data_IF_059892798770
#
_entry.id   IF_059892798770
#
_cell.length_a   1.000
_cell.length_b   1.000
_cell.length_c   1.000
_cell.angle_alpha   90.00
_cell.angle_beta   90.00
_cell.angle_gamma   90.00
#
_symmetry.space_group_name_H-M   'P 1'
#
loop_
_entity.id
_entity.type
_entity.pdbx_description
1 polymer ?
#
# COMPACT_ATOMS: atom_id res chain seq x y z
N UNK A 1 -11.34 5.80 17.93
CA UNK A 1 -12.41 4.24 18.09
C UNK A 1 -13.66 5.18 17.11
N UNK A 2 -13.09 4.62 15.74
CA UNK A 2 -13.64 4.99 14.42
C UNK A 2 -15.38 4.47 15.07
N UNK A 3 -16.17 6.14 14.28
CA UNK A 3 -17.62 5.37 13.93
C UNK A 3 -17.92 4.54 13.07
N UNK A 4 -19.12 3.44 13.25
CA UNK A 4 -19.33 2.59 12.48
C UNK A 4 -19.59 2.81 11.28
N UNK A 5 -20.22 3.43 10.86
CA UNK A 5 -20.45 4.15 8.99
C UNK A 5 -18.75 4.83 8.48
N UNK A 6 -17.91 5.04 9.24
CA UNK A 6 -16.71 5.15 8.82
C UNK A 6 -15.69 3.62 8.16
N UNK A 7 -16.00 2.75 9.56
CA UNK A 7 -15.34 1.53 9.06
C UNK A 7 -16.51 0.59 7.69
N UNK A 8 -17.08 1.01 7.89
CA UNK A 8 -17.96 0.29 6.80
C UNK A 8 -17.67 1.36 5.17
N UNK A 9 -17.92 2.42 5.13
CA UNK A 9 -16.96 3.05 3.88
C UNK A 9 -15.70 2.53 3.60
N UNK A 10 -15.10 2.50 4.74
CA UNK A 10 -13.60 2.04 4.67
C UNK A 10 -13.65 0.43 3.36
N UNK A 11 -14.35 -0.19 4.57
CA UNK A 11 -13.93 -1.43 4.30
C UNK A 11 -15.10 -1.82 2.91
N UNK A 12 -16.02 -0.91 2.67
CA UNK A 12 -16.42 -0.81 0.88
C UNK A 12 -15.62 -0.40 0.01
N UNK A 13 -14.42 0.61 0.54
CA UNK A 13 -12.89 0.81 -0.52
C UNK A 13 -11.73 0.19 -0.36
N UNK A 14 -11.93 -1.26 0.74
CA UNK A 14 -10.66 -2.04 0.79
C UNK A 14 -11.14 -2.85 -0.60
N UNK A 15 -10.50 -3.20 -1.61
CA UNK A 15 -10.44 -4.12 -2.13
C UNK A 15 -9.72 -5.43 -2.08
N UNK A 16 -9.88 -6.82 -1.71
CA UNK A 16 -9.34 -7.41 -1.53
C UNK A 16 -8.38 -7.97 -2.95
N UNK A 17 -7.09 -8.83 -2.75
CA UNK A 17 -6.51 -8.67 -4.31
C UNK A 17 -5.85 -10.06 -3.63
N UNK A 18 -5.99 -11.46 -4.37
CA UNK A 18 -5.32 -12.69 -4.32
C UNK A 18 -4.01 -12.59 -5.21
N UNK A 19 -3.16 -13.16 -4.54
CA UNK A 19 -1.87 -13.75 -5.78
C UNK A 19 -1.29 -14.26 -5.16
N UNK A 20 -0.95 -15.49 -6.69
CA UNK A 20 -0.40 -16.65 -6.43
C UNK A 20 1.15 -16.44 -5.89
N UNK A 21 1.89 -17.52 -5.62
CA UNK A 21 3.18 -17.59 -5.53
C UNK A 21 3.91 -17.98 -6.79
N UNK A 22 4.72 -16.82 -6.98
CA UNK A 22 5.75 -16.42 -8.23
C UNK A 22 5.15 -15.16 -9.10
N UNK A 23 3.91 -14.63 -8.97
CA UNK A 23 3.32 -13.97 -9.41
C UNK A 23 3.98 -12.57 -8.70
N UNK A 24 4.10 -11.39 -9.66
CA UNK A 24 4.69 -9.88 -9.55
C UNK A 24 3.50 -9.62 -9.05
N UNK A 25 3.14 -8.84 -8.32
CA UNK A 25 1.92 -7.41 -8.27
C UNK A 25 2.37 -5.94 -9.00
N UNK A 26 3.42 -5.88 -8.73
CA UNK A 26 4.03 -4.48 -9.07
C UNK A 26 5.30 -4.61 -9.68
N UNK A 27 5.49 -3.97 -10.77
CA UNK A 27 7.44 -4.22 -11.59
C UNK A 27 7.28 -2.86 -11.36
N UNK A 28 8.66 -2.37 -11.46
CA UNK A 28 9.16 -1.23 -11.39
C UNK A 28 9.03 -0.44 -12.98
N UNK A 29 8.81 0.77 -12.42
CA UNK A 29 7.98 2.09 -12.85
C UNK A 29 6.24 2.32 -13.25
N UNK A 30 5.79 0.77 -12.67
CA UNK A 30 4.52 0.91 -12.29
C UNK A 30 3.71 2.31 -11.58
N UNK A 31 2.51 2.77 -11.64
CA UNK A 31 1.70 3.98 -11.03
C UNK A 31 1.70 3.18 -9.52
N UNK A 32 2.31 4.10 -8.63
CA UNK A 32 1.87 3.80 -7.25
C UNK A 32 0.85 4.95 -6.63
N UNK A 33 -0.74 4.23 -7.05
CA UNK A 33 -1.60 5.03 -6.37
C UNK A 33 -2.17 4.59 -5.72
N UNK A 34 -1.83 3.80 -5.01
CA UNK A 34 -2.80 2.54 -3.62
C UNK A 34 -1.78 2.42 -2.89
N UNK A 35 -2.33 2.16 -1.55
CA UNK A 35 -1.43 1.36 -0.62
C UNK A 35 -1.91 -0.77 -0.27
N UNK A 36 -1.35 -1.21 0.08
CA UNK A 36 -1.20 -2.65 -0.25
C UNK A 36 -0.71 -3.31 1.38
N UNK A 37 -1.82 -3.72 1.92
CA UNK A 37 -1.84 -4.22 3.05
C UNK A 37 -1.83 -6.24 3.12
N UNK A 38 -0.41 -6.19 3.47
CA UNK A 38 -0.11 -8.01 4.10
C UNK A 38 -1.74 -8.87 4.75
N UNK A 39 -2.34 -8.95 4.76
CA UNK A 39 -3.56 -9.75 5.21
C UNK A 39 -2.35 -11.20 5.96
N UNK A 40 -2.31 -12.23 4.99
CA UNK A 40 -1.62 -13.29 4.75
C UNK A 40 -0.91 -13.48 3.86
N UNK A 41 0.51 -14.35 3.72
CA UNK A 41 1.64 -14.86 3.21
C UNK A 41 2.61 -13.83 2.89
N UNK A 42 3.51 -13.95 1.52
CA UNK A 42 5.22 -13.72 2.20
C UNK A 42 5.29 -13.37 0.68
N UNK A 43 5.69 -12.35 0.76
CA UNK A 43 6.13 -11.28 -0.57
C UNK A 43 7.57 -10.50 0.02
N UNK A 44 8.10 -10.80 -1.79
CA UNK A 44 9.73 -10.74 -1.77
C UNK A 44 9.66 -9.30 -2.77
N UNK A 45 10.56 -8.13 -1.89
CA UNK A 45 10.73 -6.95 -2.89
C UNK A 45 11.99 -6.90 -3.20
N UNK A 46 12.34 -6.86 -5.12
CA UNK A 46 13.02 -7.05 -5.76
C UNK A 46 14.10 -6.07 -5.92
N UNK A 47 15.02 -5.49 -5.98
CA UNK A 47 14.99 -3.84 -6.79
C UNK A 47 16.30 -4.36 -7.89
N UNK A 48 16.80 -4.42 -8.82
CA UNK A 48 17.54 -4.69 -9.81
C UNK A 48 18.00 -5.95 -10.04
N UNK A 49 16.82 -6.87 -9.77
CA UNK A 49 16.82 -8.28 -9.46
C UNK A 49 17.81 -8.56 -7.65
N UNK A 50 17.58 -7.73 -7.39
CA UNK A 50 18.51 -8.01 -6.24
C UNK A 50 17.37 -8.21 -4.63
N UNK A 51 17.25 -8.78 -4.04
CA UNK A 51 16.18 -8.91 -2.71
C UNK A 51 16.89 -7.69 -1.65
N UNK A 52 15.50 -6.83 -1.82
CA UNK A 52 16.42 -5.89 -1.04
C UNK A 52 15.44 -5.90 0.23
N UNK A 53 14.08 -6.60 0.36
CA UNK A 53 13.16 -6.74 1.19
C UNK A 53 12.37 -8.19 1.16
N UNK A 54 12.14 -8.65 2.80
CA UNK A 54 10.85 -9.49 2.56
C UNK A 54 9.69 -8.58 3.72
N UNK A 55 8.64 -9.35 3.00
CA UNK A 55 7.48 -8.95 3.98
C UNK A 55 6.57 -9.48 3.59
N UNK A 56 5.62 -10.13 5.43
CA UNK A 56 5.24 -11.21 5.82
C UNK A 56 3.53 -10.60 6.43
N UNK A 57 3.34 -11.83 7.03
CA UNK A 57 1.73 -11.10 7.85
C UNK A 57 1.83 -9.45 8.37
N UNK A 58 1.02 -8.87 8.68
CA UNK A 58 0.67 -7.80 8.52
C UNK A 58 1.42 -6.45 8.48
N UNK A 59 2.34 -6.72 7.14
CA UNK A 59 3.29 -5.46 6.63
C UNK A 59 2.45 -4.93 5.95
N UNK A 60 2.44 -3.58 5.81
CA UNK A 60 2.53 -2.37 5.02
C UNK A 60 3.39 -2.13 3.74
N UNK A 61 2.86 -2.03 2.67
CA UNK A 61 3.81 -1.52 1.27
C UNK A 61 2.94 -0.60 0.18
N UNK A 62 3.74 0.31 -0.22
CA UNK A 62 2.92 1.14 -1.28
C UNK A 62 3.75 2.98 -1.30
N UNK A 63 3.11 3.54 -1.58
CA UNK A 63 2.97 5.01 -0.85
C UNK A 63 3.22 5.86 0.04
N UNK A 64 3.26 6.33 0.65
CA UNK A 64 2.03 7.59 2.01
C UNK A 64 1.82 7.98 1.09
N UNK A 65 0.23 8.23 1.01
CA UNK A 65 -0.67 9.01 0.48
C UNK A 65 -0.75 10.28 1.17
N UNK A 66 -0.49 10.34 2.66
CA UNK A 66 -0.31 11.37 3.58
C UNK A 66 0.84 12.61 3.19
N UNK A 67 2.24 11.96 2.78
CA UNK A 67 2.93 12.76 2.52
C UNK A 67 3.63 12.87 0.95
N UNK A 68 3.03 12.87 0.10
CA UNK A 68 2.82 13.07 -1.25
C UNK A 68 1.93 13.23 -1.86
N UNK A 69 1.48 14.38 -2.34
CA UNK A 69 0.38 14.77 -3.27
C UNK A 69 0.73 14.32 -4.72
N UNK A 70 1.59 13.86 -5.05
CA UNK A 70 1.88 13.06 -6.40
C UNK A 70 2.07 11.44 -6.56
N UNK A 71 1.65 11.14 -7.73
CA UNK A 71 1.75 9.74 -7.50
C UNK A 71 2.92 9.58 -8.12
N UNK A 72 3.99 8.73 -7.30
CA UNK A 72 5.33 7.76 -7.39
C UNK A 72 5.13 6.85 -8.59
N UNK A 73 6.25 6.48 -8.90
CA UNK A 73 6.12 5.21 -9.49
C UNK A 73 6.92 4.45 -8.12
N UNK A 74 7.03 3.43 -8.86
CA UNK A 74 7.59 1.96 -7.85
C UNK A 74 8.98 1.88 -8.40
N UNK A 75 10.17 1.85 -7.83
CA UNK A 75 11.12 1.56 -7.79
C UNK A 75 12.04 0.52 -7.91
N UNK A 76 11.20 -0.80 -7.30
CA UNK A 76 10.97 -1.98 -6.81
C UNK A 76 10.29 -2.85 -7.96
N UNK A 77 10.51 -3.95 -7.96
CA UNK A 77 9.30 -5.36 -8.11
C UNK A 77 8.84 -5.99 -6.96
N UNK A 78 7.98 -5.63 -6.83
CA UNK A 78 7.17 -7.00 -5.48
C UNK A 78 6.80 -8.30 -6.12
N UNK A 79 7.10 -9.32 -5.84
CA UNK A 79 6.64 -10.84 -6.48
C UNK A 79 6.43 -11.57 -5.14
N UNK A 80 5.29 -12.31 -4.96
CA UNK A 80 4.64 -12.97 -3.88
C UNK A 80 5.26 -14.36 -3.92
N UNK A 81 5.91 -14.88 -2.75
CA UNK A 81 6.33 -16.09 -2.48
C UNK A 81 5.08 -16.86 -2.14
N UNK A 82 4.28 -16.93 -1.45
CA UNK A 82 3.18 -17.93 -1.62
C UNK A 82 2.01 -17.70 -1.70
N UNK A 83 1.15 -17.76 -1.26
CA UNK A 83 -0.55 -17.52 -1.76
C UNK A 83 -0.51 -16.52 -0.89
N UNK A 84 -0.79 -15.16 -0.90
CA UNK A 84 -0.86 -13.77 -0.62
C UNK A 84 -2.41 -13.30 -0.89
N UNK A 85 -3.37 -12.77 0.50
CA UNK A 85 -3.64 -12.16 0.71
C UNK A 85 -3.69 -10.63 0.88
N UNK A 86 -4.06 -9.48 0.19
CA UNK A 86 -3.92 -8.38 0.81
C UNK A 86 -4.70 -7.39 0.29
N UNK A 87 -4.87 -6.44 1.16
CA UNK A 87 -6.02 -5.42 1.01
C UNK A 87 -5.01 -4.19 0.16
N UNK A 88 -5.84 -3.86 -0.99
CA UNK A 88 -5.65 -2.69 -1.85
C UNK A 88 -6.53 -1.93 -1.52
N UNK A 89 -5.83 -0.25 -1.34
CA UNK A 89 -6.80 0.86 -1.22
C UNK A 89 -6.25 2.09 -1.91
N UNK A 90 -6.87 2.48 -2.85
CA UNK A 90 -6.88 3.54 -3.28
C UNK A 90 -6.56 4.86 -2.81
N UNK A 91 -5.52 5.57 -3.31
CA UNK A 91 -5.57 7.30 -2.56
C UNK A 91 -6.94 8.01 -3.24
N UNK A 92 -7.50 7.72 -3.75
CA UNK A 92 -8.67 8.94 -3.99
C UNK A 92 -9.91 8.43 -3.04
N UNK A 93 -9.97 6.96 -3.09
CA UNK A 93 -11.07 6.39 -1.93
C UNK A 93 -10.48 6.48 -0.48
N UNK A 94 -9.49 6.79 -0.07
CA UNK A 94 -8.57 6.96 1.36
C UNK A 94 -9.06 8.64 1.25
N UNK A 95 -8.56 9.46 0.33
CA UNK A 95 -9.02 10.96 0.78
C UNK A 95 -10.36 11.25 0.51
N UNK A 96 -10.86 10.69 0.33
CA UNK A 96 -12.89 10.74 0.13
C UNK A 96 -13.24 10.42 1.54
N UNK A 97 -13.05 9.19 2.30
CA UNK A 97 -12.72 9.05 3.71
C UNK A 97 -12.23 10.23 4.50
N UNK A 98 -11.25 10.38 4.46
CA UNK A 98 -10.77 11.44 5.21
C UNK A 98 -11.34 12.89 5.23
N UNK A 99 -11.55 13.36 4.22
CA UNK A 99 -12.35 14.70 4.07
C UNK A 99 -14.35 14.36 4.47
N UNK A 100 -14.84 13.39 4.81
CA UNK A 100 -15.89 13.26 5.07
C UNK A 100 -15.87 13.23 6.86
N UNK A 101 -14.61 12.45 7.11
CA UNK A 101 -14.36 12.06 8.51
C UNK A 101 -12.90 12.15 8.97
N UNK A 102 -12.38 13.40 9.27
CA UNK A 102 -11.06 14.18 9.83
C UNK A 102 -10.75 13.65 10.84
N UNK A 103 -11.54 13.27 11.97
CA UNK A 103 -11.32 12.68 13.46
C UNK A 103 -10.76 11.37 13.45
N UNK A 104 -11.18 9.99 12.35
CA UNK A 104 -10.90 9.15 11.87
C UNK A 104 -9.36 8.56 10.88
N UNK A 105 -9.76 10.44 10.37
CA UNK A 105 -8.10 10.75 9.30
C UNK A 105 -7.02 10.85 9.86
N UNK A 106 -6.84 11.28 11.01
CA UNK A 106 -5.70 11.38 12.20
C UNK A 106 -5.48 9.94 12.50
N UNK A 107 -6.47 9.90 13.28
CA UNK A 107 -6.52 7.96 13.87
C UNK A 107 -5.18 7.05 12.68
N UNK A 108 -6.00 7.17 11.94
CA UNK A 108 -6.20 6.00 10.00
C UNK A 108 -4.33 6.42 10.46
N UNK A 109 -4.28 7.76 10.24
CA UNK A 109 -2.54 8.18 9.69
C UNK A 109 -1.59 8.00 10.86
N UNK A 110 -1.83 7.77 12.18
CA UNK A 110 -1.29 7.72 13.32
C UNK A 110 -1.09 6.44 13.35
N UNK A 111 -1.99 5.46 12.62
CA UNK A 111 -2.13 3.49 12.57
C UNK A 111 -1.24 3.16 11.78
N UNK A 112 -1.14 4.16 10.98
CA UNK A 112 -1.00 3.54 9.04
C UNK A 112 0.95 3.46 9.39
N UNK A 113 0.90 2.57 9.83
CA UNK A 113 2.83 1.78 9.45
C UNK A 113 2.97 1.49 8.39
N UNK A 114 3.83 2.27 7.25
CA UNK A 114 4.19 1.95 6.12
C UNK A 114 5.77 0.63 6.42
N UNK A 115 5.69 -0.12 6.07
CA UNK A 115 6.83 -1.27 6.37
C UNK A 115 7.87 -0.68 5.44
N UNK A 116 7.82 -0.69 4.21
CA UNK A 116 8.12 -0.31 2.97
C UNK A 116 7.77 0.35 2.10
N UNK A 117 8.27 1.84 1.91
CA UNK A 117 8.16 2.46 0.79
C UNK A 117 8.60 2.40 -0.54
N UNK A 118 7.76 2.10 -1.75
CA UNK A 118 7.84 1.70 -3.17
C UNK A 118 8.20 2.99 -3.56
N UNK A 119 8.27 4.12 -3.36
CA UNK A 119 7.95 4.94 -4.00
C UNK A 119 9.67 5.52 -4.38
N UNK A 120 9.55 5.58 -5.77
CA UNK A 120 10.94 6.04 -6.48
C UNK A 120 11.49 7.90 -5.65
N UNK A 121 12.15 7.72 -4.86
CA UNK A 121 12.55 9.65 -4.69
C UNK A 121 13.55 9.95 -5.55
N UNK A 122 14.12 9.51 -6.65
CA UNK A 122 14.95 9.93 -7.25
C UNK A 122 14.52 11.35 -8.44
N UNK A 123 13.18 11.96 -8.09
CA UNK A 123 12.25 12.63 -8.35
C UNK A 123 12.91 14.03 -7.66
N UNK A 124 13.30 14.58 -6.88
CA UNK A 124 13.55 15.92 -6.07
C UNK A 124 15.46 16.63 -6.54
N UNK A 125 15.33 16.05 -7.21
CA UNK A 125 16.42 17.10 -8.21
C UNK A 125 16.12 17.43 -9.75
N UNK A 126 15.20 18.35 -9.63
CA UNK A 126 15.08 19.31 -10.96
C UNK A 126 15.10 20.65 -10.70
#
# INVERSE_FOLDING_TARGET
>A
GASPGCLRTLSMKFKTTHVPPGDTLVHRGDILSALYFISRGSIEILKDDIVVAILGKDDVFGENICKHETVGKSSCNVRALTYCDLHKIHRNDLLEILDMYPEFAEEFKRNLEVTFDLRDVSGFFS
#
